data_IF_359967473107
#
_entry.id   IF_359967473107
#
_cell.length_a   1.000
_cell.length_b   1.000
_cell.length_c   1.000
_cell.angle_alpha   90.00
_cell.angle_beta   90.00
_cell.angle_gamma   90.00
#
_symmetry.space_group_name_H-M   'P 1'
#
loop_
_entity.id
_entity.type
_entity.pdbx_description
1 polymer ?
#
# COMPACT_ATOMS: atom_id res chain seq x y z
N UNK A 1 41.11 -22.07 -13.95
CA UNK A 1 41.13 -20.56 -13.18
C UNK A 1 40.40 -19.82 -14.22
N UNK A 2 40.92 -19.23 -15.29
CA UNK A 2 40.23 -18.06 -16.17
C UNK A 2 39.57 -17.99 -16.85
N UNK A 3 38.78 -19.57 -17.27
CA UNK A 3 37.57 -19.74 -17.52
C UNK A 3 36.30 -19.76 -16.78
N UNK A 4 36.73 -20.28 -15.72
CA UNK A 4 35.56 -20.35 -14.08
C UNK A 4 35.55 -18.58 -14.31
N UNK A 5 36.41 -17.88 -13.38
CA UNK A 5 36.33 -16.16 -13.94
C UNK A 5 35.47 -15.75 -14.65
N UNK A 6 35.99 -15.97 -15.97
CA UNK A 6 34.59 -15.24 -17.41
C UNK A 6 33.01 -16.12 -16.98
N UNK A 7 33.01 -17.64 -16.64
CA UNK A 7 31.98 -17.80 -16.20
C UNK A 7 31.00 -17.34 -15.12
N UNK A 8 31.48 -17.20 -14.33
CA UNK A 8 30.81 -16.14 -12.90
C UNK A 8 30.89 -15.01 -13.47
N UNK A 9 31.59 -14.21 -13.68
CA UNK A 9 31.55 -13.12 -14.60
C UNK A 9 29.98 -13.26 -15.30
N UNK A 10 30.41 -13.33 -16.02
CA UNK A 10 29.27 -13.44 -16.76
C UNK A 10 27.43 -14.02 -16.11
N UNK A 11 27.39 -15.11 -15.15
CA UNK A 11 26.30 -14.88 -14.46
C UNK A 11 26.01 -14.15 -13.44
N UNK A 12 27.31 -13.32 -13.06
CA UNK A 12 26.60 -12.80 -12.13
C UNK A 12 26.24 -10.90 -12.87
N UNK A 13 26.71 -10.71 -14.21
CA UNK A 13 26.02 -9.79 -14.83
C UNK A 13 24.39 -9.69 -14.85
N UNK A 14 24.20 -11.09 -15.26
CA UNK A 14 22.77 -11.20 -15.28
C UNK A 14 21.82 -11.36 -14.55
N UNK A 15 22.43 -11.73 -13.26
CA UNK A 15 21.99 -11.86 -11.74
C UNK A 15 21.80 -10.32 -11.30
N UNK A 16 22.76 -9.41 -11.32
CA UNK A 16 23.11 -8.20 -11.53
C UNK A 16 21.52 -7.22 -12.04
N UNK A 17 21.29 -7.49 -13.62
CA UNK A 17 20.52 -6.72 -14.56
C UNK A 17 19.16 -7.31 -14.00
N UNK A 18 18.93 -8.86 -14.22
CA UNK A 18 17.93 -9.64 -13.34
C UNK A 18 17.19 -8.17 -12.15
N UNK A 19 17.88 -8.56 -10.74
CA UNK A 19 17.82 -8.05 -9.78
C UNK A 19 17.31 -5.81 -10.16
N UNK A 20 18.40 -5.48 -10.43
CA UNK A 20 17.72 -4.26 -10.68
C UNK A 20 16.55 -4.00 -11.91
N UNK A 21 16.32 -4.90 -12.89
CA UNK A 21 14.81 -4.60 -13.25
C UNK A 21 13.40 -5.05 -12.36
N UNK A 22 13.71 -6.22 -11.66
CA UNK A 22 12.91 -6.48 -10.54
C UNK A 22 12.95 -5.29 -10.02
N UNK A 23 13.82 -4.41 -9.26
CA UNK A 23 13.62 -3.65 -7.83
C UNK A 23 12.85 -2.19 -8.61
N UNK A 24 13.03 -2.01 -9.96
CA UNK A 24 12.74 -1.04 -10.63
C UNK A 24 11.17 -1.31 -11.00
N UNK A 25 10.39 -2.65 -10.73
CA UNK A 25 9.24 -2.88 -11.20
C UNK A 25 8.75 -2.79 -9.79
N UNK A 26 9.02 -3.06 -8.61
CA UNK A 26 8.90 -3.25 -7.54
C UNK A 26 8.29 -1.61 -7.15
N UNK A 27 9.27 -0.72 -8.23
CA UNK A 27 9.27 0.97 -7.35
C UNK A 27 8.33 1.30 -8.26
N UNK A 28 7.97 1.21 -9.16
CA UNK A 28 7.49 1.72 -10.32
C UNK A 28 5.61 0.98 -9.60
N UNK A 29 5.56 0.05 -9.36
CA UNK A 29 3.84 -0.87 -8.41
C UNK A 29 4.22 0.27 -7.36
N UNK A 30 4.80 -0.07 -6.50
CA UNK A 30 4.60 0.76 -5.14
C UNK A 30 4.38 2.14 -5.14
N UNK A 31 5.08 3.12 -6.21
CA UNK A 31 4.81 4.48 -6.52
C UNK A 31 3.31 4.28 -6.60
N UNK A 32 2.59 4.17 -8.09
CA UNK A 32 1.42 4.01 -8.26
C UNK A 32 0.69 3.49 -7.68
N UNK A 33 0.60 2.75 -7.01
CA UNK A 33 -0.11 2.23 -5.52
C UNK A 33 -0.51 3.02 -4.25
N UNK A 34 0.77 2.89 -4.07
CA UNK A 34 1.02 4.66 -2.82
C UNK A 34 0.32 5.46 -2.86
N UNK A 35 -0.02 6.00 -4.38
CA UNK A 35 -0.67 7.44 -5.14
C UNK A 35 -2.24 7.03 -5.06
N UNK A 36 -2.32 5.86 -5.38
CA UNK A 36 -4.01 5.56 -5.67
C UNK A 36 -4.79 5.42 -3.53
N UNK A 37 -4.08 4.48 -3.16
CA UNK A 37 -4.34 4.59 -1.86
C UNK A 37 -4.32 6.01 -0.99
N UNK A 38 -3.19 6.93 -1.28
CA UNK A 38 -2.99 8.03 -0.69
C UNK A 38 -4.32 8.61 -1.15
N UNK A 39 -4.94 8.80 -2.41
CA UNK A 39 -6.30 9.51 -3.22
C UNK A 39 -7.53 8.79 -2.41
N UNK A 40 -7.29 7.64 -1.86
CA UNK A 40 -8.47 7.34 -1.01
C UNK A 40 -8.67 7.51 0.50
N UNK A 41 -7.60 7.54 0.86
CA UNK A 41 -7.45 7.91 2.19
C UNK A 41 -7.59 9.76 2.49
N UNK A 42 -7.64 10.58 1.75
CA UNK A 42 -7.93 11.86 1.60
C UNK A 42 -9.45 12.20 1.07
N UNK A 43 -10.32 10.96 0.80
CA UNK A 43 -11.57 11.05 0.31
C UNK A 43 -11.82 10.67 2.16
N UNK A 44 -11.23 9.07 2.39
CA UNK A 44 -12.31 8.57 3.68
C UNK A 44 -11.57 9.51 4.80
N UNK A 45 -10.30 10.21 5.18
CA UNK A 45 -10.75 11.28 5.70
C UNK A 45 -11.53 12.48 5.95
N UNK A 46 -12.46 12.56 5.32
CA UNK A 46 -13.62 13.37 5.49
C UNK A 46 -14.61 13.12 6.31
N UNK A 47 -14.49 11.18 6.52
CA UNK A 47 -15.52 10.66 7.16
C UNK A 47 -15.30 10.41 8.66
N UNK A 48 -13.68 10.93 9.18
CA UNK A 48 -13.67 10.78 10.05
C UNK A 48 -14.05 12.66 10.95
N UNK A 49 -13.91 13.39 9.99
CA UNK A 49 -14.14 14.66 10.36
C UNK A 49 -15.50 15.05 10.51
N UNK A 50 -16.11 16.07 11.30
CA UNK A 50 -17.21 16.24 11.20
C UNK A 50 -17.21 17.50 10.17
N UNK A 51 -18.47 16.72 9.61
CA UNK A 51 -19.21 17.25 8.33
C UNK A 51 -19.76 19.14 8.49
N UNK A 52 -19.13 20.04 8.53
CA UNK A 52 -19.37 21.44 8.56
C UNK A 52 -21.20 21.68 7.45
N UNK A 53 -21.05 21.20 6.53
CA UNK A 53 -22.54 21.53 5.88
C UNK A 53 -23.78 20.67 6.72
N UNK A 54 -23.67 19.54 7.40
CA UNK A 54 -24.38 18.81 8.24
C UNK A 54 -24.79 19.50 9.14
N UNK A 55 -23.43 20.41 9.94
CA UNK A 55 -23.68 20.90 10.75
C UNK A 55 -24.59 22.19 10.83
N UNK A 56 -24.43 22.92 9.56
CA UNK A 56 -25.27 24.08 8.97
C UNK A 56 -27.07 23.72 8.61
N UNK A 57 -26.68 22.38 8.36
CA UNK A 57 -28.10 22.18 7.80
C UNK A 57 -28.65 21.97 9.25
N UNK A 58 -28.22 21.23 10.16
CA UNK A 58 -28.88 21.06 11.55
C UNK A 58 -29.07 22.53 11.94
N UNK A 59 -28.59 22.98 12.07
CA UNK A 59 -28.71 24.78 13.03
C UNK A 59 -30.03 25.48 11.47
N UNK A 60 -30.41 25.20 10.62
CA UNK A 60 -31.41 26.19 9.92
C UNK A 60 -32.44 24.99 9.97
N UNK A 61 -32.11 24.01 10.21
CA UNK A 61 -33.60 23.12 10.69
C UNK A 61 -34.15 23.40 11.85
N UNK A 62 -33.25 23.88 12.68
CA UNK A 62 -33.46 24.41 14.18
C UNK A 62 -34.26 25.25 14.19
N UNK A 63 -33.44 26.77 13.71
CA UNK A 63 -33.92 27.82 13.47
C UNK A 63 -35.03 28.19 12.91
N UNK A 64 -35.11 27.49 11.30
CA UNK A 64 -36.63 27.79 10.96
C UNK A 64 -37.81 26.92 11.42
N UNK A 65 -37.54 25.96 12.97
CA UNK A 65 -38.29 24.99 13.82
C UNK A 65 -38.86 26.46 15.11
N UNK A 66 -37.92 27.14 15.07
CA UNK A 66 -37.93 27.92 15.95
C UNK A 66 -38.50 29.48 15.74
N UNK A 67 -38.82 29.72 13.98
CA UNK A 67 -39.46 30.30 13.26
C UNK A 67 -40.74 30.31 13.26
N UNK A 68 -41.08 28.88 12.79
CA UNK A 68 -42.11 28.52 13.09
C UNK A 68 -43.36 28.16 14.21
N UNK A 69 -42.78 27.96 15.35
CA UNK A 69 -42.95 28.44 16.86
C UNK A 69 -43.51 29.70 16.74
N UNK A 70 -42.34 30.44 16.54
CA UNK A 70 -43.08 32.02 16.55
C UNK A 70 -44.36 32.33 15.36
N UNK A 71 -44.19 32.23 14.54
CA UNK A 71 -45.17 32.59 13.75
C UNK A 71 -46.40 31.53 13.54
N UNK A 72 -46.62 30.60 14.32
CA UNK A 72 -47.88 29.76 14.68
C UNK A 72 -48.27 29.85 16.42
N UNK A 73 -47.60 30.52 17.00
CA UNK A 73 -47.64 30.73 18.61
C UNK A 73 -48.71 31.70 19.26
N UNK A 74 -49.96 31.11 19.96
CA UNK A 74 -51.02 32.01 20.60
C UNK A 74 -49.83 33.34 21.39
N UNK A 75 -48.96 32.91 21.99
CA UNK A 75 -48.50 33.81 23.05
C UNK A 75 -46.55 34.36 22.51
N UNK A 76 -46.89 35.39 21.75
CA UNK A 76 -45.87 36.07 20.87
C UNK A 76 -44.76 36.45 21.89
N UNK A 77 -45.50 36.66 23.02
CA UNK A 77 -44.02 37.45 24.12
C UNK A 77 -44.01 36.09 25.49
N UNK A 78 -43.81 34.94 25.60
CA UNK A 78 -43.48 34.48 26.80
C UNK A 78 -42.76 33.06 25.83
N UNK A 79 -42.51 33.18 24.74
CA UNK A 79 -41.62 31.87 23.97
C UNK A 79 -40.29 31.84 24.80
N UNK A 80 -40.02 31.29 25.74
CA UNK A 80 -38.41 31.16 26.46
C UNK A 80 -37.80 30.57 25.16
N UNK A 81 -36.33 30.98 24.93
CA UNK A 81 -35.74 31.00 23.20
C UNK A 81 -34.92 30.00 23.93
N UNK A 82 -35.27 29.02 23.76
CA UNK A 82 -34.71 27.28 23.77
C UNK A 82 -33.29 27.56 23.91
N UNK A 83 -32.32 27.22 24.58
CA UNK A 83 -30.44 27.00 24.35
C UNK A 83 -30.46 26.98 22.96
N UNK A 84 -29.41 27.32 22.15
CA UNK A 84 -28.80 26.87 21.17
C UNK A 84 -28.50 24.80 21.37
N UNK A 85 -28.87 24.08 21.01
CA UNK A 85 -28.38 22.97 21.33
C UNK A 85 -27.14 22.64 21.16
N UNK A 86 -26.19 22.35 21.91
CA UNK A 86 -24.71 22.50 21.76
C UNK A 86 -24.51 20.72 21.04
N UNK A 87 -23.81 20.66 20.36
CA UNK A 87 -23.90 20.06 18.88
C UNK A 87 -23.04 18.82 20.49
N UNK A 88 -23.85 17.23 19.82
CA UNK A 88 -22.84 15.95 20.65
C UNK A 88 -21.66 16.09 20.04
N UNK A 89 -20.73 15.82 20.82
CA UNK A 89 -19.03 15.13 20.42
C UNK A 89 -19.26 14.29 19.20
N UNK A 90 -18.50 14.64 18.49
CA UNK A 90 -18.20 13.76 17.25
C UNK A 90 -17.44 12.90 17.66
N UNK A 91 -18.19 11.50 17.42
CA UNK A 91 -17.47 10.15 17.42
C UNK A 91 -17.72 9.69 16.05
N UNK A 92 -16.53 9.13 15.70
CA UNK A 92 -16.25 8.67 14.12
C UNK A 92 -16.64 7.53 14.13
N UNK A 93 -17.63 6.44 13.18
CA UNK A 93 -18.07 5.26 12.96
C UNK A 93 -16.81 4.39 13.60
N UNK A 94 -16.37 3.34 13.90
CA UNK A 94 -15.35 2.40 14.20
C UNK A 94 -15.21 1.22 13.07
N UNK A 95 -16.10 1.64 11.94
CA UNK A 95 -15.89 1.10 10.33
C UNK A 95 -15.05 2.34 9.85
N UNK A 96 -15.33 3.31 10.15
CA UNK A 96 -14.16 4.85 9.37
C UNK A 96 -13.14 4.93 10.05
N UNK A 97 -13.16 4.35 11.20
CA UNK A 97 -11.80 4.63 12.07
C UNK A 97 -10.84 3.09 11.36
N UNK A 98 -11.75 2.14 11.43
CA UNK A 98 -10.97 0.59 10.81
C UNK A 98 -10.31 0.70 9.99
N UNK A 99 -11.02 1.16 8.65
CA UNK A 99 -10.93 1.36 7.05
C UNK A 99 -9.61 2.39 7.07
N UNK A 100 -10.08 3.57 7.53
CA UNK A 100 -8.32 4.43 7.73
C UNK A 100 -7.17 3.74 8.30
N UNK A 101 -7.04 2.95 9.52
CA UNK A 101 -5.86 2.04 9.72
C UNK A 101 -5.77 1.64 8.78
N UNK A 102 -6.53 0.19 8.08
CA UNK A 102 -5.81 -0.85 6.93
C UNK A 102 -5.51 0.48 6.04
N UNK A 103 -5.69 1.28 5.57
CA UNK A 103 -5.34 1.58 4.59
C UNK A 103 -3.89 2.43 4.57
N UNK A 104 -3.48 2.92 5.80
CA UNK A 104 -2.09 3.78 6.08
C UNK A 104 -1.80 2.47 6.59
N UNK A 105 -2.08 1.42 6.94
CA UNK A 105 -0.99 0.00 6.90
C UNK A 105 -0.81 -0.06 5.61
N UNK A 106 -1.40 -0.30 4.53
CA UNK A 106 -1.10 -0.44 3.04
C UNK A 106 -0.37 0.21 3.07
N UNK A 107 -0.10 1.93 2.82
CA UNK A 107 0.41 2.63 2.42
C UNK A 107 2.06 2.67 2.76
N UNK A 108 1.80 2.16 4.38
CA UNK A 108 3.61 2.29 5.00
C UNK A 108 4.22 1.21 4.81
N UNK A 109 3.28 -0.01 4.06
CA UNK A 109 4.08 -1.43 3.86
C UNK A 109 4.52 -1.25 2.24
N UNK A 110 3.70 -0.72 1.23
CA UNK A 110 4.07 0.04 -0.10
C UNK A 110 5.87 1.00 -0.41
N UNK A 111 5.07 1.82 0.73
CA UNK A 111 6.28 2.68 0.93
C UNK A 111 7.46 2.26 1.27
N UNK A 112 7.29 1.68 2.78
CA UNK A 112 8.70 0.67 3.05
C UNK A 112 9.36 -0.73 1.90
N UNK A 113 8.57 -1.07 1.20
CA UNK A 113 8.47 -1.92 0.01
C UNK A 113 9.46 -1.03 -1.12
N UNK A 114 8.97 -0.01 -1.65
CA UNK A 114 9.42 1.22 -2.62
C UNK A 114 11.13 1.68 -1.85
N UNK A 115 11.14 1.65 -0.54
CA UNK A 115 12.10 2.46 -0.12
C UNK A 115 13.21 1.28 0.41
N UNK A 116 12.93 -0.16 0.36
CA UNK A 116 14.03 -1.13 -0.16
C UNK A 116 14.73 -1.49 -1.25
N UNK A 117 13.62 -1.30 -2.16
CA UNK A 117 13.73 -1.43 -3.57
C UNK A 117 14.80 -0.48 -3.94
N UNK A 118 14.61 0.91 -3.75
CA UNK A 118 15.51 2.30 -3.78
C UNK A 118 16.80 2.14 -3.09
N UNK A 119 17.05 1.52 -2.09
CA UNK A 119 18.21 1.44 -1.93
C UNK A 119 18.86 -0.23 -2.00
N UNK A 120 18.19 -0.89 -2.74
CA UNK A 120 19.06 -2.35 -3.54
C UNK A 120 19.38 -1.54 -4.79
N UNK A 121 18.83 -1.06 -5.64
CA UNK A 121 19.09 -0.03 -6.40
C UNK A 121 20.10 0.64 -6.38
N UNK A 122 20.49 1.51 -5.42
CA UNK A 122 21.70 2.37 -4.82
C UNK A 122 22.46 1.87 -4.89
N UNK A 123 22.65 0.80 -4.13
CA UNK A 123 23.75 -0.09 -4.05
C UNK A 123 24.20 -0.81 -5.05
N UNK A 124 23.10 -1.51 -6.08
CA UNK A 124 23.78 -2.26 -7.03
C UNK A 124 24.24 -0.48 -8.30
N UNK A 125 24.11 0.25 -8.50
CA UNK A 125 24.83 1.46 -9.06
C UNK A 125 25.83 1.85 -8.44
N UNK A 126 26.31 1.88 -7.06
CA UNK A 126 27.54 2.12 -6.95
C UNK A 126 28.46 0.63 -7.09
N UNK A 127 28.17 -0.44 -7.13
CA UNK A 127 28.54 -1.93 -7.63
C UNK A 127 29.57 -1.42 -8.86
N UNK A 128 27.88 -1.56 -9.95
CA UNK A 128 28.56 -1.23 -10.99
C UNK A 128 29.80 -0.07 -11.40
N UNK A 129 29.43 0.84 -10.95
CA UNK A 129 30.64 1.99 -10.88
C UNK A 129 31.50 1.73 -10.34
N UNK A 130 31.93 0.48 -9.27
CA UNK A 130 33.35 0.18 -8.81
C UNK A 130 33.68 -0.81 -9.63
N UNK A 131 33.16 -1.60 -10.16
CA UNK A 131 33.46 -2.78 -10.99
C UNK A 131 34.05 -2.04 -12.79
N UNK A 132 33.59 -0.87 -12.96
CA UNK A 132 33.89 -0.51 -14.27
C UNK A 132 35.38 0.13 -13.78
N UNK A 133 35.64 1.01 -12.94
CA UNK A 133 37.15 1.91 -12.76
C UNK A 133 38.28 1.05 -12.40
N UNK A 134 37.79 -0.44 -12.60
CA UNK A 134 39.15 -1.39 -12.31
C UNK A 134 39.45 -1.82 -13.18
N UNK A 135 40.58 -2.06 -14.17
CA UNK A 135 41.23 -3.01 -15.15
C UNK A 135 41.88 -4.08 -14.89
N UNK A 136 42.34 -3.95 -13.57
CA UNK A 136 42.68 -5.79 -13.60
C UNK A 136 42.09 -6.68 -12.89
N UNK A 137 41.62 -7.47 -13.67
CA UNK A 137 40.97 -8.54 -13.11
C UNK A 137 40.77 -9.63 -12.05
N UNK A 138 41.94 -9.79 -11.89
CA UNK A 138 42.08 -10.12 -10.20
C UNK A 138 41.72 -9.71 -8.93
N UNK A 139 41.88 -8.58 -8.97
CA UNK A 139 41.45 -7.77 -7.63
C UNK A 139 39.80 -6.93 -8.08
N UNK A 140 39.51 -7.00 -9.46
CA UNK A 140 37.50 -7.07 -9.58
C UNK A 140 36.97 -8.23 -9.05
N UNK A 141 37.73 -9.51 -9.39
CA UNK A 141 37.19 -10.88 -8.63
C UNK A 141 37.60 -10.96 -7.78
N UNK A 142 38.45 -10.69 -6.75
CA UNK A 142 38.26 -10.38 -5.28
C UNK A 142 37.68 -9.46 -4.64
N UNK A 143 37.55 -8.00 -4.77
CA UNK A 143 36.29 -7.29 -4.54
C UNK A 143 34.91 -8.33 -4.63
N UNK A 144 34.88 -8.56 -5.29
CA UNK A 144 33.64 -9.39 -6.16
C UNK A 144 33.05 -10.05 -5.28
N UNK A 145 33.69 -11.23 -5.03
CA UNK A 145 33.96 -12.34 -4.11
C UNK A 145 33.42 -12.17 -2.41
N UNK A 146 34.29 -10.97 -2.13
CA UNK A 146 34.23 -9.97 -0.84
C UNK A 146 32.86 -9.19 -0.33
N UNK A 147 32.44 -8.94 -1.37
CA UNK A 147 30.89 -8.38 -1.15
C UNK A 147 29.86 -9.08 -1.23
N UNK A 148 30.15 -9.88 -2.27
CA UNK A 148 28.84 -11.06 -2.73
C UNK A 148 29.03 -12.37 -1.37
N UNK A 149 29.75 -12.05 -0.18
CA UNK A 149 30.05 -12.84 0.56
C UNK A 149 29.07 -12.13 1.94
N UNK A 150 29.53 -10.53 1.69
CA UNK A 150 29.05 -9.74 2.96
C UNK A 150 27.94 -9.89 2.73
N UNK A 151 26.95 -9.81 1.78
CA UNK A 151 25.45 -9.91 0.86
C UNK A 151 24.93 -11.08 1.51
N UNK A 152 25.56 -12.18 1.44
CA UNK A 152 25.28 -13.32 1.73
C UNK A 152 24.87 -13.34 3.31
N UNK A 153 26.38 -12.77 4.04
CA UNK A 153 26.19 -12.59 5.35
C UNK A 153 24.87 -11.65 6.24
N UNK A 154 24.66 -10.69 5.37
CA UNK A 154 24.34 -9.59 5.79
C UNK A 154 22.16 -10.22 5.56
N UNK A 155 21.83 -9.53 6.65
CA UNK A 155 19.93 -9.55 6.82
C UNK A 155 19.46 -8.95 5.33
N UNK A 156 20.09 -7.97 4.67
CA UNK A 156 19.47 -7.60 3.37
C UNK A 156 19.23 -8.83 2.34
N UNK A 157 19.49 -9.91 2.67
CA UNK A 157 19.34 -10.98 1.61
C UNK A 157 17.22 -11.48 1.74
N UNK A 158 17.63 -11.43 3.37
CA UNK A 158 16.22 -11.65 4.02
C UNK A 158 15.08 -10.58 3.71
N UNK A 159 15.57 -9.13 3.58
CA UNK A 159 14.78 -8.03 3.05
C UNK A 159 14.28 -8.07 1.30
N UNK A 160 15.14 -8.42 0.78
CA UNK A 160 14.96 -8.79 -0.61
C UNK A 160 13.56 -10.02 -0.76
N UNK A 161 14.05 -11.05 0.01
CA UNK A 161 13.30 -12.15 -0.19
C UNK A 161 11.91 -11.89 0.25
N UNK A 162 11.73 -11.10 1.01
CA UNK A 162 10.48 -10.57 1.87
C UNK A 162 9.99 -9.08 0.89
N UNK A 163 10.23 -8.47 0.28
CA UNK A 163 9.73 -7.43 -0.73
C UNK A 163 8.84 -8.03 -1.22
N UNK A 164 8.48 -8.83 -2.19
CA UNK A 164 7.27 -9.11 -2.85
C UNK A 164 5.86 -9.62 -1.72
N UNK A 165 6.35 -10.28 -0.59
CA UNK A 165 5.64 -10.48 0.49
C UNK A 165 4.91 -9.51 1.18
N UNK A 166 5.82 -8.67 1.61
CA UNK A 166 5.48 -7.01 2.00
C UNK A 166 3.98 -6.32 0.86
N UNK A 167 4.64 -6.44 -0.62
CA UNK A 167 3.72 -6.03 -1.27
C UNK A 167 2.38 -6.71 -1.36
N UNK A 168 2.59 -7.88 -1.29
CA UNK A 168 1.09 -8.63 -1.25
C UNK A 168 0.73 -8.32 -0.15
N UNK A 169 1.10 -8.20 1.33
CA UNK A 169 0.30 -7.94 2.25
C UNK A 169 -0.56 -6.89 2.35
N UNK A 170 0.05 -5.94 1.64
CA UNK A 170 -0.30 -4.07 1.68
C UNK A 170 -1.11 -4.20 0.31
N UNK A 171 -1.59 -4.81 -0.62
CA UNK A 171 -2.79 -4.86 -1.39
C UNK A 171 -3.93 -6.15 -0.98
N UNK A 172 -3.46 -7.13 0.28
CA UNK A 172 -4.70 -7.67 0.64
C UNK A 172 -5.68 -6.52 1.71
N UNK A 173 -4.56 -5.88 2.57
CA UNK A 173 -5.30 -5.02 2.97
C UNK A 173 -5.55 -3.84 2.78
N UNK A 174 -5.59 -2.98 1.33
CA UNK A 174 -6.37 -2.23 0.73
C UNK A 174 -7.17 -3.00 -0.13
N UNK A 175 -7.55 -3.91 -0.40
CA UNK A 175 -8.85 -4.57 -1.00
C UNK A 175 -9.50 -4.94 0.32
N UNK A 176 -9.39 -4.97 1.63
CA UNK A 176 -10.08 -5.25 2.72
C UNK A 176 -10.42 -3.94 3.32
N UNK A 177 -9.74 -2.83 3.15
CA UNK A 177 -10.26 -1.85 3.35
C UNK A 177 -11.26 -1.13 2.24
N UNK A 178 -11.53 -1.56 1.24
CA UNK A 178 -12.05 -1.07 0.23
C UNK A 178 -13.49 -1.98 0.20
N UNK A 179 -13.21 -3.32 0.58
CA UNK A 179 -14.93 -3.75 1.07
C UNK A 179 -15.52 -3.28 1.95
N UNK A 180 -14.82 -3.15 3.26
CA UNK A 180 -15.19 -2.27 4.22
C UNK A 180 -15.59 -1.19 4.15
N UNK A 181 -15.15 -0.32 3.57
CA UNK A 181 -15.56 1.40 3.36
C UNK A 181 -16.87 1.24 1.81
N UNK A 182 -16.94 0.53 1.54
CA UNK A 182 -18.14 0.29 0.59
C UNK A 182 -19.24 -0.53 0.94
N UNK A 183 -19.27 -1.13 1.96
CA UNK A 183 -20.63 -1.46 2.84
C UNK A 183 -21.69 -0.61 3.59
N UNK A 184 -21.10 0.51 4.45
CA UNK A 184 -22.18 1.48 4.61
C UNK A 184 -22.35 2.29 3.44
N UNK A 185 -22.31 3.00 2.17
CA UNK A 185 -22.29 3.34 1.07
C UNK A 185 -23.44 2.64 0.05
N UNK A 186 -23.22 1.91 -0.21
CA UNK A 186 -24.02 0.62 -0.90
C UNK A 186 -23.76 -0.79 -0.93
N UNK A 187 -24.15 -1.78 -0.66
CA UNK A 187 -24.40 -3.06 -0.38
C UNK A 187 -24.13 -3.70 -1.75
N UNK A 188 -24.47 -3.38 -3.14
CA UNK A 188 -24.71 -3.86 -4.06
C UNK A 188 -23.44 -3.34 -4.83
N UNK A 189 -22.70 -1.86 -4.56
CA UNK A 189 -21.52 -2.02 -4.96
C UNK A 189 -20.82 -2.24 -3.58
N UNK A 190 -20.25 -2.75 -2.96
CA UNK A 190 -20.04 -3.53 -1.82
C UNK A 190 -19.95 -4.72 -2.75
N UNK A 191 -20.69 -5.31 -2.93
CA UNK A 191 -20.86 -7.14 -3.11
C UNK A 191 -20.66 -7.59 -4.42
N UNK A 192 -20.44 -6.31 -5.18
CA UNK A 192 -19.76 -6.67 -7.01
C UNK A 192 -18.04 -6.25 -6.30
N UNK A 193 -17.38 -5.48 -6.08
CA UNK A 193 -16.55 -5.10 -5.78
C UNK A 193 -15.69 -6.35 -5.31
N UNK A 194 -16.70 -6.90 -3.87
CA UNK A 194 -16.15 -8.08 -3.45
C UNK A 194 -15.91 -9.00 -4.06
N UNK A 195 -17.09 -9.60 -4.86
CA UNK A 195 -16.97 -10.50 -6.08
C UNK A 195 -15.56 -10.47 -6.88
N UNK A 196 -15.51 -9.42 -7.15
CA UNK A 196 -14.12 -8.76 -8.25
C UNK A 196 -13.43 -9.45 -7.89
N UNK A 197 -13.20 -8.75 -6.38
CA UNK A 197 -11.57 -8.82 -5.40
C UNK A 197 -11.68 -10.52 -5.38
N UNK A 198 -12.59 -11.21 -5.60
CA UNK A 198 -12.65 -12.64 -4.71
C UNK A 198 -11.97 -13.27 -6.04
N UNK A 199 -12.95 -13.25 -6.89
CA UNK A 199 -12.18 -13.43 -8.28
C UNK A 199 -10.54 -13.58 -8.74
N UNK A 200 -9.68 -12.16 -8.44
CA UNK A 200 -8.72 -11.45 -8.44
C UNK A 200 -7.85 -12.18 -7.70
N UNK A 201 -8.54 -12.09 -5.98
CA UNK A 201 -7.83 -13.31 -5.21
C UNK A 201 -7.58 -14.53 -5.53
N UNK A 202 -8.51 -15.38 -6.30
CA UNK A 202 -8.60 -16.50 -6.12
C UNK A 202 -7.55 -16.77 -7.61
N UNK A 203 -7.79 -16.07 -8.67
CA UNK A 203 -6.62 -16.07 -9.60
C UNK A 203 -5.13 -15.96 -9.10
N UNK A 204 -4.99 -14.71 -8.57
CA UNK A 204 -3.59 -14.72 -7.59
C UNK A 204 -3.30 -16.28 -6.87
N UNK A 205 -4.11 -16.73 -5.89
CA UNK A 205 -3.92 -17.97 -4.95
C UNK A 205 -3.49 -18.93 -6.23
N UNK A 206 -4.24 -18.92 -7.55
CA UNK A 206 -4.35 -20.44 -8.12
C UNK A 206 -2.78 -20.18 -8.77
N UNK A 207 -2.46 -19.33 -9.56
CA UNK A 207 -1.22 -19.00 -10.39
C UNK A 207 0.35 -18.94 -9.49
N UNK A 208 -0.15 -18.65 -7.88
CA UNK A 208 0.97 -19.10 -6.59
C UNK A 208 1.25 -20.40 -6.38
N UNK A 209 -0.48 -20.93 -6.39
CA UNK A 209 -0.41 -22.64 -6.01
C UNK A 209 0.15 -23.62 -6.98
N UNK A 210 0.15 -22.90 -8.04
CA UNK A 210 0.44 -23.74 -9.78
C UNK A 210 1.84 -23.93 -9.47
N UNK A 211 2.70 -23.55 -8.83
CA UNK A 211 4.58 -24.01 -8.79
C UNK A 211 4.26 -25.43 -7.95
N UNK A 212 3.01 -25.92 -7.10
CA UNK A 212 3.29 -26.95 -6.03
C UNK A 212 2.66 -27.96 -6.59
N UNK A 213 1.93 -27.93 -7.29
CA UNK A 213 1.32 -29.08 -8.05
C UNK A 213 1.66 -29.45 -9.23
N UNK A 214 2.30 -28.72 -9.91
CA UNK A 214 2.90 -29.36 -11.05
C UNK A 214 4.62 -28.80 -11.16
N UNK A 215 5.44 -30.17 -11.23
CA UNK A 215 6.68 -30.05 -10.88
C UNK A 215 7.59 -29.40 -12.49
N UNK A 216 7.14 -29.45 -13.38
CA UNK A 216 7.42 -28.31 -14.58
C UNK A 216 6.59 -27.18 -15.46
N UNK A 217 6.17 -26.74 -14.79
CA UNK A 217 5.23 -25.12 -15.02
C UNK A 217 6.00 -24.32 -15.13
N UNK A 218 6.08 -23.21 -16.34
CA UNK A 218 6.93 -21.92 -16.25
C UNK A 218 6.76 -21.03 -15.87
N UNK A 219 6.14 -21.08 -14.38
CA UNK A 219 6.16 -19.85 -13.38
C UNK A 219 7.05 -20.56 -11.90
N UNK A 220 8.04 -21.40 -12.31
CA UNK A 220 8.72 -21.76 -11.15
C UNK A 220 9.20 -20.12 -10.64
N UNK A 221 8.57 -19.34 -9.43
CA UNK A 221 9.46 -18.64 -8.71
C UNK A 221 10.62 -19.23 -8.30
N UNK A 222 11.68 -18.75 -7.66
CA UNK A 222 13.12 -18.81 -7.35
C UNK A 222 13.11 -19.24 -5.93
N UNK A 223 11.95 -19.95 -5.30
CA UNK A 223 11.86 -20.33 -3.71
C UNK A 223 11.90 -21.87 -4.31
N UNK A 224 11.29 -22.56 -5.27
CA UNK A 224 11.46 -24.17 -5.47
C UNK A 224 12.43 -24.38 -5.79
#
# INVERSE_FOLDING_TARGET
WSLYNAAAERSDEVFIAHLRDSMGSVLIISGLFSATVTSLIVESYRTLERDPASDTVLYLAEISKQLAEIAHGPNFGNSSFQPIPSLPPFEPSASDVTVNMLWILSLMFSLACGLVATMVLSWLNKYSRMVDLHADPRHRATQHARYFNALKQSNLNLLVEALPALLHASFVLFFLGIVTFMIPINTLIATVVTIVAGILGVLYLACTAVPFFIEHSPYSTPLS
#
